data_IF_345234711119
#
_entry.id   IF_345234711119
#
_cell.length_a   1.000
_cell.length_b   1.000
_cell.length_c   1.000
_cell.angle_alpha   90.00
_cell.angle_beta   90.00
_cell.angle_gamma   90.00
#
_symmetry.space_group_name_H-M   'P 1'
#
loop_
_entity.id
_entity.type
_entity.pdbx_description
1 polymer ?
#
# COMPACT_ATOMS: atom_id res chain seq x y z
N UNK A 1 0.65 23.86 -29.05
CA UNK A 1 1.30 23.01 -29.74
C UNK A 1 2.59 22.59 -28.80
N UNK A 2 3.33 22.89 -28.75
CA UNK A 2 4.30 22.18 -27.74
C UNK A 2 4.16 21.33 -26.32
N UNK A 3 3.04 21.67 -26.22
CA UNK A 3 2.28 20.55 -24.99
C UNK A 3 1.99 19.65 -25.69
N UNK A 4 1.20 19.31 -26.67
CA UNK A 4 0.75 18.23 -27.65
C UNK A 4 2.20 17.73 -28.58
N UNK A 5 3.16 18.07 -28.07
CA UNK A 5 4.36 16.76 -28.52
C UNK A 5 4.62 16.37 -27.77
N UNK A 6 5.32 17.34 -26.32
CA UNK A 6 5.59 16.40 -25.13
C UNK A 6 4.26 15.21 -24.71
N UNK A 7 3.07 15.84 -24.78
CA UNK A 7 2.10 14.70 -24.72
C UNK A 7 2.58 13.44 -25.25
N UNK A 8 2.68 13.52 -26.86
CA UNK A 8 2.88 12.23 -27.51
C UNK A 8 3.75 11.65 -27.33
N UNK A 9 5.02 12.65 -27.28
CA UNK A 9 6.61 11.67 -26.70
C UNK A 9 6.05 10.92 -25.28
N UNK A 10 4.95 11.34 -24.40
CA UNK A 10 5.89 10.74 -22.94
C UNK A 10 4.75 9.25 -23.94
N UNK A 11 3.41 9.46 -24.10
CA UNK A 11 2.42 8.15 -24.50
C UNK A 11 2.78 7.44 -25.06
N UNK A 12 3.99 7.83 -26.14
CA UNK A 12 4.81 6.63 -26.80
C UNK A 12 5.78 6.15 -26.29
N UNK A 13 6.47 6.62 -25.07
CA UNK A 13 7.57 6.19 -23.79
C UNK A 13 6.84 5.13 -23.17
N UNK A 14 5.28 5.62 -22.84
CA UNK A 14 4.36 4.90 -21.98
C UNK A 14 4.20 3.66 -22.45
N UNK A 15 3.95 3.54 -23.82
CA UNK A 15 3.57 2.52 -24.06
C UNK A 15 4.54 1.39 -24.39
N UNK A 16 5.89 2.11 -24.49
CA UNK A 16 6.86 1.50 -24.91
C UNK A 16 7.14 0.49 -23.56
N UNK A 17 7.63 0.94 -22.65
CA UNK A 17 7.02 0.45 -21.07
C UNK A 17 6.71 -0.08 -20.79
N UNK A 18 5.16 -0.25 -20.62
CA UNK A 18 4.13 -1.13 -21.17
C UNK A 18 4.35 -2.29 -21.60
N UNK A 19 4.68 -2.43 -23.09
CA UNK A 19 5.39 -3.99 -23.88
C UNK A 19 6.15 -4.08 -23.57
N UNK A 20 7.28 -3.53 -23.21
CA UNK A 20 8.48 -4.20 -22.13
C UNK A 20 8.11 -4.61 -20.42
N UNK A 21 7.10 -4.67 -20.45
CA UNK A 21 7.12 -4.71 -18.85
C UNK A 21 8.11 -4.04 -17.94
N UNK A 22 8.76 -3.09 -18.07
CA UNK A 22 9.60 -1.96 -17.52
C UNK A 22 9.13 -1.09 -16.72
N UNK A 23 7.92 -1.01 -16.92
CA UNK A 23 6.82 0.25 -15.96
C UNK A 23 5.77 -0.47 -14.40
N UNK A 24 7.05 -0.83 -13.63
CA UNK A 24 6.55 -1.48 -12.05
C UNK A 24 5.45 -1.00 -11.68
N UNK A 25 4.70 0.78 -11.95
CA UNK A 25 3.69 0.89 -11.53
C UNK A 25 2.36 0.08 -12.30
N UNK A 26 2.94 0.14 -13.55
CA UNK A 26 1.61 -1.10 -14.45
C UNK A 26 1.61 -2.10 -14.14
N UNK A 27 2.93 -2.89 -13.62
CA UNK A 27 3.52 -4.40 -13.61
C UNK A 27 2.26 -4.16 -12.25
N UNK A 28 2.03 -3.79 -11.40
CA UNK A 28 1.68 -4.21 -10.44
C UNK A 28 0.50 -4.37 -10.05
N UNK A 29 -0.40 -3.80 -11.17
CA UNK A 29 -1.92 -4.16 -11.35
C UNK A 29 -1.83 -6.05 -11.98
N UNK A 30 -0.81 -6.03 -12.99
CA UNK A 30 -0.55 -7.61 -13.62
C UNK A 30 -1.59 -8.94 -12.50
N UNK A 31 -1.86 -9.77 -12.88
CA UNK A 31 -1.90 -10.72 -12.28
C UNK A 31 -0.89 -11.67 -11.59
N UNK A 32 0.35 -11.45 -12.31
CA UNK A 32 1.38 -12.14 -11.88
C UNK A 32 1.36 -11.40 -10.23
N UNK A 33 1.40 -10.43 -10.22
CA UNK A 33 1.65 -9.36 -9.18
C UNK A 33 0.38 -9.22 -8.16
N UNK A 34 -0.45 -9.75 -8.40
CA UNK A 34 -1.38 -10.07 -7.62
C UNK A 34 -1.95 -10.91 -7.14
N UNK A 35 -1.12 -12.21 -7.78
CA UNK A 35 -0.65 -13.53 -7.14
C UNK A 35 0.15 -13.85 -6.26
N UNK A 36 1.50 -12.93 -6.59
CA UNK A 36 2.71 -13.05 -5.54
C UNK A 36 1.62 -12.44 -4.10
N UNK A 37 0.83 -11.27 -4.35
CA UNK A 37 0.31 -10.72 -3.24
C UNK A 37 -0.55 -11.66 -2.03
N UNK A 38 -1.75 -12.47 -3.26
CA UNK A 38 -2.19 -13.15 -2.51
C UNK A 38 -1.33 -14.51 -1.78
N UNK A 39 -0.20 -14.70 -2.31
CA UNK A 39 0.59 -15.55 -1.57
C UNK A 39 1.04 -15.53 -0.45
N UNK A 40 1.66 -13.88 -0.51
CA UNK A 40 1.84 -13.35 0.71
C UNK A 40 0.84 -13.32 1.72
N UNK A 41 -0.52 -12.98 1.30
CA UNK A 41 -1.61 -12.94 2.24
C UNK A 41 -2.15 -13.85 3.25
N UNK A 42 -2.14 -15.35 2.17
CA UNK A 42 -2.71 -16.09 2.70
C UNK A 42 -1.54 -16.77 3.66
N UNK A 43 -0.38 -16.56 3.79
CA UNK A 43 1.11 -16.93 4.93
C UNK A 43 0.34 -16.24 6.12
N UNK A 44 -0.52 -14.85 6.29
CA UNK A 44 -0.48 -14.28 7.48
C UNK A 44 -1.93 -15.00 8.31
N UNK A 45 -1.32 -15.04 9.38
CA UNK A 45 -2.57 -14.87 10.50
C UNK A 45 -3.48 -13.82 10.28
N UNK A 46 -4.78 -14.37 10.14
CA UNK A 46 -6.33 -13.43 10.07
C UNK A 46 -6.29 -13.08 11.28
N UNK A 47 -6.50 -11.80 11.96
CA UNK A 47 -7.67 -11.71 13.43
C UNK A 47 -8.65 -11.34 12.72
N UNK A 48 -10.05 -11.02 13.90
CA UNK A 48 -11.14 -11.14 13.40
C UNK A 48 -11.04 -8.98 12.82
N UNK A 49 -10.31 -8.25 13.31
CA UNK A 49 -10.14 -6.89 12.37
C UNK A 49 -8.37 -6.86 12.20
N UNK A 50 -8.32 -5.21 11.44
CA UNK A 50 -6.96 -5.47 10.55
C UNK A 50 -6.81 -3.82 11.16
N UNK A 51 -5.51 -3.55 11.56
CA UNK A 51 -5.20 -2.37 11.70
C UNK A 51 -4.01 -1.67 11.15
N UNK A 52 -4.19 -0.95 10.30
CA UNK A 52 -2.77 0.00 9.47
C UNK A 52 -2.31 1.00 10.52
N UNK A 53 -1.08 1.07 10.73
CA UNK A 53 -0.29 2.26 10.66
C UNK A 53 0.81 2.46 9.39
N UNK A 54 0.69 3.72 9.19
CA UNK A 54 0.77 3.98 8.03
C UNK A 54 0.91 5.80 7.86
N UNK A 55 1.61 6.90 6.73
CA UNK A 55 1.63 7.83 6.64
C UNK A 55 1.43 8.29 5.35
N UNK A 56 0.72 8.71 4.82
CA UNK A 56 0.41 9.32 3.47
C UNK A 56 -0.07 8.31 2.05
N UNK A 57 0.96 8.21 1.81
CA UNK A 57 0.99 7.46 0.31
C UNK A 57 0.80 5.61 1.30
N UNK A 58 1.42 5.51 2.00
CA UNK A 58 1.58 4.23 3.12
C UNK A 58 0.07 3.34 3.35
N UNK A 59 -1.09 4.81 3.70
CA UNK A 59 -2.37 4.33 3.96
C UNK A 59 -3.26 4.87 2.81
N UNK A 60 -3.15 6.19 1.99
CA UNK A 60 -4.18 6.77 1.73
C UNK A 60 -5.04 5.69 0.93
N UNK A 61 -3.98 4.84 -0.30
CA UNK A 61 -4.58 3.69 -1.01
C UNK A 61 -5.87 2.86 -0.58
N UNK A 62 -5.01 2.26 0.85
CA UNK A 62 -5.90 1.40 1.34
C UNK A 62 -7.13 2.25 1.91
N UNK A 63 -6.81 3.12 2.43
CA UNK A 63 -8.07 4.00 2.32
C UNK A 63 -9.31 3.63 2.02
N UNK A 64 -8.85 4.15 0.55
CA UNK A 64 -9.62 4.43 -0.36
C UNK A 64 -10.24 3.39 -1.03
N UNK A 65 -9.82 1.75 -1.27
CA UNK A 65 -10.30 0.56 -1.52
C UNK A 65 -10.98 0.33 0.16
N UNK A 66 -10.67 0.68 1.36
CA UNK A 66 -11.56 0.43 2.15
C UNK A 66 -12.98 0.95 2.49
N UNK A 67 -12.94 2.54 2.18
CA UNK A 67 -14.20 2.82 1.93
C UNK A 67 -14.84 2.49 0.84
N UNK A 68 -14.48 1.93 -0.69
CA UNK A 68 -15.25 1.48 -1.49
C UNK A 68 -15.89 0.28 -1.53
N UNK A 69 -15.35 -0.56 -0.90
CA UNK A 69 -15.39 -2.38 -0.17
C UNK A 69 -16.46 -1.93 0.94
N UNK A 70 -16.50 -0.85 1.74
CA UNK A 70 -17.49 -1.09 2.92
C UNK A 70 -17.01 -1.49 4.27
N UNK A 71 -15.27 -1.99 3.81
CA UNK A 71 -14.43 -2.70 4.96
C UNK A 71 -14.46 -2.21 6.37
N UNK A 72 -14.16 -2.67 7.27
CA UNK A 72 -14.05 -2.57 8.54
C UNK A 72 -12.46 -2.36 9.39
N UNK A 73 -11.35 -2.28 8.23
CA UNK A 73 -9.97 -1.36 8.46
C UNK A 73 -9.85 -0.76 9.23
N UNK A 74 -9.30 -0.87 10.32
CA UNK A 74 -8.84 0.85 10.92
C UNK A 74 -7.63 1.21 10.58
N UNK A 75 -7.23 2.71 10.14
CA UNK A 75 -6.44 3.35 10.20
C UNK A 75 -5.78 4.29 11.40
N UNK A 76 -4.52 4.42 11.54
CA UNK A 76 -3.71 4.99 12.81
C UNK A 76 -3.03 5.91 11.75
N UNK A 77 -2.93 6.64 11.29
CA UNK A 77 -2.30 7.56 10.56
C UNK A 77 -2.77 9.54 11.05
N UNK A 78 -2.95 9.72 12.10
CA UNK A 78 -3.06 10.84 12.56
C UNK A 78 -2.47 10.58 14.29
N UNK A 79 -2.05 11.63 14.52
CA UNK A 79 -1.12 11.72 15.89
C UNK A 79 -2.08 12.56 17.20
N UNK A 80 -3.83 12.55 16.88
CA UNK A 80 -4.21 13.14 17.94
C UNK A 80 -3.61 12.54 19.36
N UNK A 81 -3.35 13.06 20.28
CA UNK A 81 -3.16 12.03 21.47
C UNK A 81 -4.24 11.87 22.59
N UNK A 82 -5.44 12.08 21.96
CA UNK A 82 -6.93 11.93 22.44
C UNK A 82 -7.30 10.95 22.00
N UNK A 83 -7.15 10.54 20.81
CA UNK A 83 -7.83 9.72 20.21
C UNK A 83 -6.98 8.47 20.54
N UNK A 84 -5.73 8.54 19.85
CA UNK A 84 -5.04 7.47 20.20
C UNK A 84 -4.89 6.69 21.56
N UNK A 85 -4.67 7.79 22.82
CA UNK A 85 -5.27 7.36 24.21
C UNK A 85 -6.48 6.62 24.39
N UNK A 86 -7.77 6.94 23.62
CA UNK A 86 -8.71 6.52 23.38
C UNK A 86 -8.65 5.20 22.86
N UNK A 87 -8.01 5.13 21.88
CA UNK A 87 -8.24 3.59 20.79
C UNK A 87 -7.21 2.63 21.81
N UNK A 88 -6.18 3.25 22.38
CA UNK A 88 -5.05 1.96 23.13
C UNK A 88 -6.14 1.58 24.23
N UNK A 89 -6.97 2.61 24.67
CA UNK A 89 -7.50 2.28 26.17
C UNK A 89 -8.88 1.16 25.95
N UNK A 90 -9.23 1.03 24.75
CA UNK A 90 -10.90 0.37 24.55
C UNK A 90 -10.94 -0.40 23.73
N UNK A 91 -9.26 -0.69 22.63
CA UNK A 91 -9.36 -1.65 22.11
C UNK A 91 -8.18 -2.92 22.46
N UNK A 92 -8.67 -4.16 22.45
CA UNK A 92 -8.13 -5.27 22.53
C UNK A 92 -7.39 -5.62 21.28
N UNK A 93 -6.28 -5.24 21.10
CA UNK A 93 -5.24 -5.63 20.29
C UNK A 93 -5.16 -6.67 19.82
N UNK A 94 -5.24 -8.04 20.72
CA UNK A 94 -5.41 -9.45 20.39
C UNK A 94 -6.46 -9.97 19.30
N UNK A 95 -6.99 -9.08 19.01
CA UNK A 95 -8.21 -9.53 17.82
C UNK A 95 -7.49 -8.51 16.77
N UNK A 96 -6.43 -8.10 16.43
CA UNK A 96 -6.44 -7.01 15.46
C UNK A 96 -4.79 -8.10 14.48
N UNK A 97 -5.26 -7.95 13.20
CA UNK A 97 -3.59 -8.20 12.52
C UNK A 97 -3.30 -6.90 12.32
N UNK A 98 -2.65 -6.34 12.51
CA UNK A 98 -1.79 -5.14 12.64
C UNK A 98 -0.25 -4.91 11.57
N UNK A 99 -0.77 -4.05 10.38
CA UNK A 99 0.21 -3.58 9.87
C UNK A 99 1.04 -2.38 9.76
N UNK A 100 2.29 -2.79 10.14
CA UNK A 100 3.29 -1.17 9.89
C UNK A 100 3.64 -1.13 8.56
N UNK A 101 3.10 -0.23 8.18
CA UNK A 101 3.41 0.46 6.08
C UNK A 101 4.78 1.50 6.82
N UNK A 102 5.56 1.28 5.96
CA UNK A 102 6.77 2.59 5.66
C UNK A 102 7.42 2.22 4.61
N UNK A 103 7.05 2.75 3.05
CA UNK A 103 8.40 2.55 2.16
C UNK A 103 9.73 3.11 2.46
N UNK A 104 10.15 3.98 2.70
CA UNK A 104 11.33 4.08 3.65
C UNK A 104 12.22 3.00 4.63
N UNK A 105 10.98 2.92 5.37
CA UNK A 105 11.34 2.18 6.85
C UNK A 105 12.01 3.66 7.38
N UNK A 106 12.05 5.14 7.18
CA UNK A 106 12.46 5.61 8.17
C UNK A 106 11.61 7.11 8.43
N UNK A 107 10.42 6.98 8.38
CA UNK A 107 8.95 8.46 8.52
C UNK A 107 8.55 8.00 9.89
N UNK A 108 9.55 8.79 10.05
CA UNK A 108 9.70 9.31 11.67
C UNK A 108 7.99 9.26 12.42
N UNK A 109 6.75 9.47 11.77
CA UNK A 109 5.50 9.43 11.97
C UNK A 109 4.96 8.04 12.38
N UNK A 110 5.36 7.08 11.31
CA UNK A 110 5.12 5.60 11.32
C UNK A 110 6.28 5.41 12.68
N UNK A 111 6.95 5.11 13.01
CA UNK A 111 7.97 4.96 13.83
C UNK A 111 7.70 5.21 15.10
N UNK A 112 7.16 6.21 15.34
CA UNK A 112 6.57 7.30 16.57
C UNK A 112 5.63 6.06 16.76
N UNK A 113 4.72 6.00 16.07
CA UNK A 113 3.30 5.28 16.24
C UNK A 113 3.92 3.54 16.90
N UNK A 114 4.79 3.33 16.05
CA UNK A 114 5.11 1.68 16.25
C UNK A 114 5.68 1.48 17.62
N UNK A 115 6.72 3.15 18.14
CA UNK A 115 7.43 2.85 19.60
C UNK A 115 5.89 3.14 20.31
N UNK A 116 4.99 3.72 20.22
CA UNK A 116 4.05 3.74 21.25
C UNK A 116 3.20 2.55 21.44
N UNK A 117 2.89 1.96 20.55
CA UNK A 117 1.76 0.62 20.25
C UNK A 117 2.68 -0.35 21.41
N UNK A 118 4.21 -0.16 20.98
CA UNK A 118 4.82 -1.50 21.42
C UNK A 118 5.01 -1.01 23.25
N UNK A 119 5.37 0.09 23.61
CA UNK A 119 5.62 0.55 25.22
C UNK A 119 3.99 0.08 25.48
N UNK A 120 3.08 0.38 25.20
CA UNK A 120 1.42 0.39 25.25
C UNK A 120 1.56 -1.50 25.58
N UNK A 121 1.47 -1.95 24.47
CA UNK A 121 1.44 -3.43 24.91
C UNK A 121 2.83 -3.67 25.84
N UNK A 122 4.13 -3.50 25.69
CA UNK A 122 4.54 -3.81 27.33
C UNK A 122 4.14 -3.74 29.05
N UNK A 123 3.45 -2.30 28.66
CA UNK A 123 2.76 -1.90 29.66
C UNK A 123 1.52 -2.89 30.41
N UNK A 124 0.87 -3.39 29.55
CA UNK A 124 -0.21 -4.20 29.51
C UNK A 124 0.22 -5.86 29.64
N UNK A 125 1.13 -5.90 29.60
CA UNK A 125 1.83 -7.47 29.22
C UNK A 125 1.44 -8.17 28.44
N UNK A 126 0.77 -7.93 26.82
CA UNK A 126 0.80 -8.90 25.80
C UNK A 126 1.28 -8.68 25.05
N UNK A 127 2.45 -7.79 24.64
CA UNK A 127 3.52 -7.88 23.61
C UNK A 127 4.18 -9.16 23.04
N UNK A 128 4.12 -10.28 23.80
CA UNK A 128 4.74 -11.77 22.97
C UNK A 128 3.29 -12.43 22.66
N UNK A 129 2.32 -11.65 22.88
CA UNK A 129 1.22 -12.41 21.94
C UNK A 129 0.66 -12.05 20.98
N UNK A 130 0.54 -10.40 20.42
CA UNK A 130 0.05 -9.06 19.89
C UNK A 130 1.35 -9.37 18.70
N UNK A 131 2.61 -9.58 19.06
CA UNK A 131 3.65 -9.39 18.50
C UNK A 131 3.81 -10.09 16.78
N UNK A 132 3.03 -11.64 17.03
CA UNK A 132 3.05 -12.47 16.27
C UNK A 132 1.82 -12.08 14.92
N UNK A 133 1.15 -11.20 15.21
CA UNK A 133 0.12 -10.42 14.44
C UNK A 133 0.90 -9.47 13.88
N UNK A 134 1.93 -8.79 14.12
CA UNK A 134 2.12 -7.45 13.19
C UNK A 134 3.11 -8.06 12.17
N UNK A 135 2.83 -7.49 11.18
CA UNK A 135 3.24 -7.51 9.96
C UNK A 135 4.08 -6.02 9.44
N UNK A 136 4.85 -6.12 9.04
CA UNK A 136 5.91 -4.88 8.80
C UNK A 136 6.39 -5.23 6.92
N UNK A 137 5.60 -3.99 6.48
CA UNK A 137 5.47 -3.51 5.09
C UNK A 137 6.91 -2.56 4.63
N UNK A 138 7.91 -2.27 4.54
CA UNK A 138 9.22 -1.66 3.99
C UNK A 138 9.91 -2.36 2.98
N UNK A 139 10.96 -1.54 2.56
CA UNK A 139 11.45 -1.91 1.49
C UNK A 139 12.48 -2.95 2.19
N UNK A 140 13.55 -3.73 1.07
CA UNK A 140 14.15 -5.01 2.07
C UNK A 140 15.55 -4.04 1.72
N UNK A 141 15.91 -3.18 2.71
CA UNK A 141 17.57 -2.15 2.80
C UNK A 141 17.39 -2.29 3.93
N UNK A 142 18.63 -1.59 4.65
CA UNK A 142 19.32 -1.98 5.95
C UNK A 142 18.40 0.20 6.25
N UNK A 143 17.52 -0.31 6.86
CA UNK A 143 16.50 1.10 7.16
C UNK A 143 15.93 0.65 8.73
N UNK A 144 15.02 1.74 9.49
CA UNK A 144 15.12 1.47 10.91
C UNK A 144 13.72 0.70 11.27
N UNK A 145 12.99 0.46 10.37
CA UNK A 145 11.82 -0.15 10.64
C UNK A 145 12.02 -1.85 10.17
N UNK A 146 12.90 -2.18 9.17
CA UNK A 146 13.53 -3.35 8.69
C UNK A 146 14.49 -3.91 9.38
N UNK A 147 15.27 -3.18 10.60
CA UNK A 147 16.22 -3.63 11.54
C UNK A 147 15.31 -4.06 12.86
N UNK A 148 14.16 -3.26 13.05
CA UNK A 148 13.45 -3.36 14.14
C UNK A 148 12.59 -4.33 13.95
N UNK A 149 11.97 -4.65 13.08
CA UNK A 149 11.24 -6.32 12.79
C UNK A 149 11.91 -7.09 12.87
N UNK A 150 13.28 -7.26 12.63
CA UNK A 150 14.58 -8.20 12.52
C UNK A 150 14.27 -8.69 13.56
N UNK A 151 14.94 -7.08 14.53
CA UNK A 151 15.36 -7.76 15.88
C UNK A 151 14.31 -8.20 16.70
N UNK A 152 12.97 -7.83 16.81
CA UNK A 152 11.57 -8.27 17.33
C UNK A 152 11.30 -9.31 16.63
N UNK A 153 12.09 -10.25 15.50
CA UNK A 153 11.07 -11.34 14.98
C UNK A 153 9.64 -10.80 14.77
N UNK A 154 9.50 -9.83 14.05
CA UNK A 154 8.18 -9.79 13.02
C UNK A 154 7.93 -10.34 11.69
N UNK A 155 7.07 -10.36 11.34
CA UNK A 155 6.93 -10.65 9.93
C UNK A 155 7.45 -9.52 9.07
N UNK A 156 7.87 -9.65 8.13
CA UNK A 156 8.29 -8.92 6.98
C UNK A 156 7.98 -9.02 5.59
N UNK A 157 7.34 -8.16 5.32
CA UNK A 157 6.93 -8.52 3.92
C UNK A 157 7.81 -7.26 3.32
N UNK A 158 8.77 -7.62 1.86
CA UNK A 158 9.47 -6.37 0.78
C UNK A 158 8.84 -5.28 0.31
N UNK A 159 8.76 -4.51 0.00
CA UNK A 159 7.96 -3.55 -0.47
C UNK A 159 8.99 -3.16 -1.78
N UNK A 160 7.98 -2.88 -2.99
CA UNK A 160 9.18 -3.08 -4.55
C UNK A 160 9.39 -1.00 -4.13
N UNK A 161 10.84 -1.38 -4.25
CA UNK A 161 11.84 0.11 -4.16
C UNK A 161 11.59 0.61 -5.49
N UNK A 162 11.14 0.04 -6.68
CA UNK A 162 10.76 1.25 -7.62
C UNK A 162 9.31 1.79 -7.91
N UNK A 163 8.58 1.67 -6.85
CA UNK A 163 7.30 1.63 -7.01
C UNK A 163 7.32 2.90 -5.35
N UNK A 164 6.65 4.07 -5.98
CA UNK A 164 6.56 5.54 -5.28
C UNK A 164 5.51 4.87 -4.33
N UNK A 165 5.32 5.28 -3.02
CA UNK A 165 4.38 5.55 -2.05
C UNK A 165 3.17 6.29 -2.89
N UNK A 166 2.95 7.08 -3.29
CA UNK A 166 1.57 7.51 -3.52
C UNK A 166 1.25 6.73 -5.05
N UNK A 167 1.74 5.64 -5.43
CA UNK A 167 1.80 4.89 -6.83
C UNK A 167 1.43 3.58 -6.21
N UNK A 168 1.36 3.47 -4.69
CA UNK A 168 1.89 1.59 -4.28
C UNK A 168 0.54 1.22 -3.60
N UNK A 169 -0.80 1.82 -3.93
CA UNK A 169 -2.34 0.91 -4.02
C UNK A 169 -2.27 -0.20 -4.40
N UNK A 170 -1.76 -0.63 -5.67
CA UNK A 170 -2.07 -1.95 -6.12
C UNK A 170 -0.54 -3.00 -5.96
N UNK A 171 0.21 -2.65 -4.83
CA UNK A 171 1.05 -3.27 -4.12
C UNK A 171 0.76 -4.24 -2.90
N UNK A 172 1.74 -4.66 -2.47
CA UNK A 172 1.45 -5.38 -0.96
C UNK A 172 0.93 -4.25 -0.11
N UNK A 173 0.83 -3.16 -0.22
CA UNK A 173 0.88 -1.62 0.81
C UNK A 173 -0.82 -1.88 1.02
N UNK A 174 -1.36 -1.94 0.10
CA UNK A 174 -3.40 -2.03 0.31
C UNK A 174 -3.57 -2.89 -0.06
N UNK A 175 -3.39 -3.53 -1.14
CA UNK A 175 -4.03 -5.00 -1.64
C UNK A 175 -4.16 -6.14 -0.89
N UNK A 176 -2.82 -6.29 -0.08
CA UNK A 176 -2.81 -7.61 0.86
C UNK A 176 -3.61 -7.63 1.92
N UNK A 177 -4.49 -6.28 2.17
CA UNK A 177 -5.73 -6.25 3.45
C UNK A 177 -6.94 -6.58 2.82
N UNK A 178 -7.41 -6.79 1.50
CA UNK A 178 -8.47 -7.03 1.05
C UNK A 178 -8.04 -8.75 0.08
N UNK A 179 -9.14 -9.50 0.05
CA UNK A 179 -9.57 -10.83 -0.23
C UNK A 179 -9.80 -10.87 -2.27
N UNK A 180 -10.87 -11.70 -2.08
CA UNK A 180 -11.08 -11.46 -3.70
C UNK A 180 -11.81 -10.15 -4.82
N UNK A 181 -12.25 -8.90 -3.42
CA UNK A 181 -12.20 -7.95 -4.57
C UNK A 181 -11.88 -7.32 -4.84
N UNK A 182 -10.33 -7.08 -3.74
CA UNK A 182 -8.93 -6.21 -4.61
C UNK A 182 -8.40 -6.68 -5.93
N UNK A 183 -8.94 -8.40 -6.06
CA UNK A 183 -8.47 -8.71 -7.92
C UNK A 183 -9.59 -8.13 -8.36
N UNK A 184 -10.88 -8.14 -8.70
CA UNK A 184 -11.66 -6.96 -9.15
C UNK A 184 -11.23 -5.87 -9.87
N UNK A 185 -11.07 -5.28 -8.37
CA UNK A 185 -9.99 -3.82 -8.91
C UNK A 185 -9.08 -3.76 -9.77
N UNK A 186 -7.91 -4.39 -9.49
CA UNK A 186 -6.75 -4.80 -10.08
C UNK A 186 -6.98 -5.17 -11.61
N UNK A 187 -8.04 -6.24 -11.89
CA UNK A 187 -8.70 -6.86 -13.06
C UNK A 187 -8.94 -5.35 -14.16
N UNK A 188 -9.76 -4.59 -13.43
CA UNK A 188 -10.40 -3.55 -13.52
C UNK A 188 -9.52 -2.24 -14.30
N UNK A 189 -8.21 -1.90 -13.48
CA UNK A 189 -7.42 -1.20 -13.41
C UNK A 189 -6.90 -1.38 -14.66
N UNK A 190 -5.94 -3.15 -14.96
CA UNK A 190 -5.39 -3.42 -16.30
C UNK A 190 -6.29 -3.37 -17.58
N UNK A 191 -7.53 -3.69 -17.18
CA UNK A 191 -8.50 -3.28 -18.57
C UNK A 191 -8.62 -1.85 -19.15
N UNK A 192 -8.74 -1.02 -17.99
CA UNK A 192 -8.58 0.32 -18.26
C UNK A 192 -7.47 0.66 -18.99
N UNK A 193 -6.46 0.32 -18.48
CA UNK A 193 -4.92 0.37 -19.28
C UNK A 193 -4.49 -0.42 -20.77
N UNK A 194 -4.88 -1.28 -20.84
CA UNK A 194 -5.46 -1.77 -21.99
C UNK A 194 -6.04 -1.16 -22.86
N UNK A 195 -7.43 -0.66 -22.66
CA UNK A 195 -8.05 0.26 -23.16
C UNK A 195 -7.34 1.43 -23.79
N UNK A 196 -7.04 2.13 -22.83
CA UNK A 196 -6.63 3.42 -22.91
C UNK A 196 -5.21 3.54 -24.33
N UNK A 197 -4.93 2.35 -24.20
CA UNK A 197 -3.53 1.55 -25.27
C UNK A 197 -3.77 1.59 -26.03
N UNK A 198 -4.87 0.67 -26.62
CA UNK A 198 -5.68 0.54 -27.79
C UNK A 198 -6.27 1.67 -28.61
N UNK A 199 -6.63 2.65 -27.43
CA UNK A 199 -7.56 3.71 -28.44
C UNK A 199 -6.86 5.01 -28.53
N UNK A 200 -5.49 4.60 -29.30
CA UNK A 200 -4.50 5.15 -29.91
C UNK A 200 -4.29 6.66 -28.51
N UNK A 201 -3.17 6.33 -28.14
CA UNK A 201 -2.88 7.67 -27.05
C UNK A 201 -2.32 8.89 -28.09
N UNK A 202 -2.21 9.29 -28.99
CA UNK A 202 -1.82 10.11 -30.27
C UNK A 202 -3.41 10.88 -30.52
N UNK A 203 -4.72 10.48 -30.34
CA UNK A 203 -5.86 10.91 -30.75
C UNK A 203 -5.90 12.14 -29.36
N UNK A 204 -6.50 13.42 -29.71
CA UNK A 204 -7.01 14.49 -28.99
C UNK A 204 -8.34 13.88 -28.92
N UNK A 205 -9.32 13.43 -29.15
CA UNK A 205 -10.48 12.61 -28.35
C UNK A 205 -9.91 11.65 -27.00
N UNK A 206 -9.19 11.26 -27.09
CA UNK A 206 -9.04 10.55 -25.80
C UNK A 206 -8.78 11.06 -24.54
N UNK A 207 -9.45 11.10 -23.24
CA UNK A 207 -9.50 11.50 -22.11
C UNK A 207 -8.00 12.06 -21.55
N UNK A 208 -7.11 10.99 -21.65
CA UNK A 208 -5.72 10.78 -21.21
C UNK A 208 -5.02 12.31 -21.49
N UNK A 209 -5.05 12.03 -22.87
CA UNK A 209 -4.35 12.90 -24.03
C UNK A 209 -4.54 14.16 -23.32
N UNK A 210 -6.24 14.50 -24.00
CA UNK A 210 -6.52 15.64 -23.21
C UNK A 210 -6.44 16.41 -21.52
N UNK A 211 -6.87 15.31 -20.93
CA UNK A 211 -6.37 15.94 -19.28
C UNK A 211 -4.49 15.83 -19.12
N UNK A 212 -4.18 15.62 -19.96
CA UNK A 212 -2.43 15.61 -19.85
C UNK A 212 -2.53 16.91 -20.70
N UNK A 213 -2.84 17.71 -21.88
CA UNK A 213 -3.06 18.75 -22.37
C UNK A 213 -3.18 20.23 -21.76
N UNK A 214 -4.24 20.09 -20.78
CA UNK A 214 -4.90 21.07 -20.21
C UNK A 214 -3.92 21.51 -18.99
N UNK A 215 -3.50 20.47 -18.29
CA UNK A 215 -2.36 20.49 -17.28
C UNK A 215 -0.75 20.82 -17.58
#
# INVERSE_FOLDING_TARGET
KKNLSNCHAASQKLILEIKNQSNEIVNSFSIDYQNKIKLLRDKIVKKKNQLVIGMGGSSAGAKAINMYLGSSTLFLDNYDPEYLNNFFKDSNLNNFTIYIISKSGETFETLAMLNLLFQHLIKISILDEVKKNIIVITEDSDNLLNNFAKKNNLQLIPHNKKIGGRFSVFTETAMILFDLEAQKISDSAESLVSKLIENNLEDESNPTVNAAVIL
#
